data_IF_882426474787
#
_entry.id   IF_882426474787
#
_cell.length_a   1.000
_cell.length_b   1.000
_cell.length_c   1.000
_cell.angle_alpha   90.00
_cell.angle_beta   90.00
_cell.angle_gamma   90.00
#
_symmetry.space_group_name_H-M   'P 1'
#
loop_
_entity.id
_entity.type
_entity.pdbx_description
1 polymer ?
#
# COMPACT_ATOMS: atom_id res chain seq x y z
N UNK A 1 6.09 -2.28 -6.39
CA UNK A 1 6.05 -1.07 -5.28
C UNK A 1 5.43 -2.51 -4.28
N UNK A 2 5.51 -3.76 -4.59
CA UNK A 2 5.20 -4.29 -3.29
C UNK A 2 6.47 -4.90 -2.14
N UNK A 3 7.53 -5.08 -2.57
CA UNK A 3 8.43 -5.26 -1.43
C UNK A 3 8.63 -3.74 -0.96
N UNK A 4 8.75 -2.55 -1.80
CA UNK A 4 8.93 -1.41 -0.35
C UNK A 4 7.65 -1.29 0.75
N UNK A 5 6.34 -1.51 0.20
CA UNK A 5 5.40 -1.26 1.47
C UNK A 5 5.46 -2.59 1.93
N UNK A 6 5.92 -4.10 1.72
CA UNK A 6 6.00 -4.81 2.66
C UNK A 6 7.26 -4.24 3.62
N UNK A 7 8.12 -4.38 2.84
CA UNK A 7 9.48 -4.17 4.08
C UNK A 7 9.08 -2.73 5.04
N UNK A 8 8.20 -2.03 4.05
CA UNK A 8 7.81 -0.56 5.65
C UNK A 8 7.05 -1.36 6.69
N UNK A 9 5.65 -2.47 6.28
CA UNK A 9 5.05 -2.59 6.98
C UNK A 9 5.28 -3.35 8.24
N UNK A 10 6.69 -4.67 7.77
CA UNK A 10 7.23 -5.56 8.58
C UNK A 10 7.94 -4.63 9.66
N UNK A 11 8.95 -4.05 8.82
CA UNK A 11 10.20 -3.35 9.21
C UNK A 11 10.36 -1.78 10.48
N UNK A 12 9.18 -1.47 9.56
CA UNK A 12 9.09 -0.01 10.71
C UNK A 12 7.62 -0.26 11.54
N UNK A 13 6.51 -0.80 11.37
CA UNK A 13 5.31 -0.98 12.07
C UNK A 13 4.79 -2.17 12.37
N UNK A 14 6.11 -3.21 12.49
CA UNK A 14 6.19 -4.65 12.99
C UNK A 14 4.58 -5.03 12.70
N UNK A 15 4.22 -4.84 11.59
CA UNK A 15 3.23 -6.16 10.91
C UNK A 15 3.38 -7.70 10.52
N UNK A 16 2.63 -8.54 11.04
CA UNK A 16 3.07 -9.84 10.74
C UNK A 16 1.76 -10.26 9.91
N UNK A 17 2.11 -10.83 8.81
CA UNK A 17 1.43 -11.86 8.12
C UNK A 17 0.56 -12.77 8.52
N UNK A 18 -0.64 -12.50 7.43
CA UNK A 18 -1.18 -13.72 8.22
C UNK A 18 -1.37 -15.09 6.94
N UNK A 19 -0.75 -15.90 7.62
CA UNK A 19 -0.46 -17.08 5.99
C UNK A 19 -2.04 -17.76 6.09
N UNK A 20 -3.22 -17.15 7.08
CA UNK A 20 -4.52 -18.15 6.63
C UNK A 20 -4.97 -17.55 5.52
N UNK A 21 -4.69 -16.23 4.57
CA UNK A 21 -5.24 -16.20 3.56
C UNK A 21 -4.93 -16.30 2.46
N UNK A 22 -5.70 -17.07 1.73
CA UNK A 22 -5.38 -17.88 0.22
C UNK A 22 -4.92 -16.99 -0.99
N UNK A 23 -4.22 -16.24 -0.75
CA UNK A 23 -3.45 -15.54 -1.71
C UNK A 23 -2.40 -16.31 -2.84
N UNK A 24 -3.70 -16.43 -3.82
CA UNK A 24 -2.21 -16.91 -4.76
C UNK A 24 -3.29 -16.15 -5.98
N UNK A 25 -2.16 -15.53 -7.32
CA UNK A 25 -2.34 -15.08 -8.19
C UNK A 25 -1.68 -15.76 -9.66
N UNK A 26 -2.44 -15.71 -10.47
CA UNK A 26 -2.32 -16.86 -11.69
C UNK A 26 -1.26 -15.97 -12.48
N UNK A 27 -1.12 -14.66 -12.16
CA UNK A 27 -0.34 -13.82 -13.65
C UNK A 27 1.31 -13.58 -13.21
N UNK A 28 1.83 -14.03 -11.89
CA UNK A 28 3.02 -14.13 -11.23
C UNK A 28 4.09 -14.67 -11.23
N UNK A 29 3.54 -15.86 -12.25
CA UNK A 29 4.58 -17.29 -12.40
C UNK A 29 5.79 -16.76 -13.18
N UNK A 30 6.15 -15.88 -14.27
CA UNK A 30 6.93 -15.34 -14.89
C UNK A 30 7.86 -14.43 -14.07
N UNK A 31 7.19 -14.10 -13.32
CA UNK A 31 8.19 -13.34 -11.92
C UNK A 31 9.60 -14.01 -11.27
N UNK A 32 10.19 -13.11 -10.82
CA UNK A 32 11.24 -13.90 -9.65
C UNK A 32 10.95 -14.19 -8.52
N UNK A 33 11.38 -15.18 -7.88
CA UNK A 33 10.76 -15.34 -6.50
C UNK A 33 10.49 -14.69 -5.80
N UNK A 34 11.40 -13.71 -5.64
CA UNK A 34 11.51 -13.22 -4.69
C UNK A 34 10.19 -11.64 -4.96
N UNK A 35 9.99 -11.27 -5.87
CA UNK A 35 9.04 -10.34 -6.36
C UNK A 35 7.58 -11.20 -5.99
N UNK A 36 7.51 -12.45 -6.61
CA UNK A 36 6.10 -13.37 -6.20
C UNK A 36 6.42 -13.23 -4.63
N UNK A 37 7.22 -13.28 -3.97
CA UNK A 37 6.96 -13.54 -2.52
C UNK A 37 6.17 -12.39 -1.97
N UNK A 38 7.37 -11.29 -2.36
CA UNK A 38 6.74 -9.88 -1.57
C UNK A 38 5.24 -9.71 -1.97
N UNK A 39 4.75 -10.15 -3.04
CA UNK A 39 3.16 -9.88 -3.81
C UNK A 39 2.25 -11.09 -3.32
N UNK A 40 2.93 -12.03 -2.38
CA UNK A 40 1.78 -12.86 -1.19
C UNK A 40 1.67 -12.24 -0.22
N UNK A 41 3.33 -11.62 0.43
CA UNK A 41 3.42 -11.10 1.72
C UNK A 41 2.64 -9.79 1.84
N UNK A 42 1.85 -9.24 0.36
CA UNK A 42 1.45 -7.91 0.97
C UNK A 42 -0.13 -8.11 0.30
N UNK A 43 -0.48 -9.12 0.00
CA UNK A 43 -1.66 -9.88 0.16
C UNK A 43 -1.84 -10.20 1.28
N UNK A 44 -1.60 -11.00 1.78
CA UNK A 44 -1.23 -11.56 3.40
C UNK A 44 -1.23 -10.44 4.72
N UNK A 45 -0.50 -9.28 4.11
CA UNK A 45 -0.53 -7.92 5.26
C UNK A 45 -1.85 -7.32 4.98
N UNK A 46 -2.71 -7.91 3.72
CA UNK A 46 -4.00 -6.81 3.69
C UNK A 46 -3.92 -5.65 3.19
N UNK A 47 -2.54 -5.52 2.95
CA UNK A 47 -2.40 -4.07 1.86
C UNK A 47 -2.50 -3.92 0.32
N UNK A 48 -2.10 -5.33 -0.23
CA UNK A 48 -2.47 -5.57 -1.89
C UNK A 48 -2.91 -6.41 -2.44
N UNK A 49 -3.77 -6.55 -3.54
CA UNK A 49 -4.09 -8.12 -4.00
C UNK A 49 -5.07 -8.95 -3.19
N UNK A 50 -6.14 -8.04 -2.51
CA UNK A 50 -6.75 -8.86 -1.26
C UNK A 50 -8.13 -9.31 -2.60
N UNK A 51 -8.48 -10.25 -2.99
CA UNK A 51 -10.10 -10.48 -3.18
C UNK A 51 -9.85 -10.57 -5.10
N UNK A 52 -8.89 -10.16 -5.42
CA UNK A 52 -8.11 -10.59 -6.90
C UNK A 52 -7.08 -11.54 -7.20
N UNK A 53 -7.97 -12.67 -8.58
CA UNK A 53 -6.88 -13.44 -8.83
C UNK A 53 -5.79 -12.96 -9.92
N UNK A 54 -5.44 -11.88 -9.94
CA UNK A 54 -4.43 -11.63 -11.12
C UNK A 54 -4.15 -9.96 -10.11
N UNK A 55 -2.78 -9.75 -10.29
CA UNK A 55 -2.00 -8.97 -9.24
C UNK A 55 -1.44 -7.80 -9.94
N UNK A 56 -0.93 -8.28 -11.57
CA UNK A 56 -0.51 -6.91 -12.67
C UNK A 56 1.05 -6.23 -12.10
N UNK A 57 1.80 -7.01 -11.55
CA UNK A 57 3.28 -6.34 -10.73
C UNK A 57 3.60 -5.89 -11.75
N UNK A 58 3.26 -5.23 -13.29
CA UNK A 58 4.30 -4.39 -13.96
C UNK A 58 3.48 -3.21 -14.03
N UNK A 59 2.36 -3.18 -13.70
CA UNK A 59 1.12 -2.06 -13.90
C UNK A 59 1.37 -0.93 -13.01
N UNK A 60 1.39 0.11 -13.19
CA UNK A 60 1.82 1.55 -12.54
C UNK A 60 0.21 1.75 -11.89
N UNK A 61 0.84 2.02 -10.38
CA UNK A 61 0.10 2.49 -9.22
C UNK A 61 -0.44 3.91 -9.31
N UNK A 62 -1.56 4.40 -9.04
CA UNK A 62 -2.32 5.76 -9.74
C UNK A 62 -1.77 6.18 -7.77
N UNK A 63 -1.98 7.59 -7.63
CA UNK A 63 -2.25 8.16 -6.59
C UNK A 63 -3.35 8.04 -5.46
N UNK A 64 -4.43 7.55 -6.17
CA UNK A 64 -5.68 7.26 -5.59
C UNK A 64 -5.14 5.61 -4.70
N UNK A 65 -4.49 4.92 -5.59
CA UNK A 65 -4.21 3.33 -5.12
C UNK A 65 -3.18 3.41 -4.04
N UNK A 66 -2.22 4.03 -3.95
CA UNK A 66 -1.18 3.92 -3.40
C UNK A 66 -1.64 4.60 -2.09
N UNK A 67 -2.14 5.74 -1.88
CA UNK A 67 -2.57 6.55 -0.97
C UNK A 67 -3.90 6.05 -0.19
N UNK A 68 -4.47 4.92 -0.76
CA UNK A 68 -5.62 4.16 0.11
C UNK A 68 -4.40 2.97 0.83
N UNK A 69 -3.79 2.87 -0.20
CA UNK A 69 -2.84 1.24 0.51
C UNK A 69 -2.25 2.34 1.83
N UNK A 70 -1.67 3.33 1.48
CA UNK A 70 -0.61 3.39 2.54
C UNK A 70 -1.31 4.05 3.91
N UNK A 71 -2.38 4.87 3.63
CA UNK A 71 -3.29 4.96 4.99
C UNK A 71 -4.32 3.75 5.13
N UNK A 72 -4.18 2.35 4.48
CA UNK A 72 -4.88 1.06 5.05
C UNK A 72 -3.66 0.77 6.33
N UNK A 73 -2.46 0.52 5.79
CA UNK A 73 -1.39 0.23 6.41
C UNK A 73 -1.43 1.21 8.27
N UNK A 74 -1.42 2.41 7.75
CA UNK A 74 -1.23 3.12 9.05
C UNK A 74 -2.42 2.79 10.23
N UNK A 75 -3.80 3.13 9.54
CA UNK A 75 -4.83 2.98 9.86
C UNK A 75 -5.93 1.90 10.20
N UNK A 76 -5.58 0.64 9.38
CA UNK A 76 -6.33 -0.54 8.85
C UNK A 76 -7.77 -0.07 7.85
N UNK A 77 -8.58 -0.30 8.85
CA UNK A 77 -9.94 -0.08 7.58
C UNK A 77 -11.04 1.29 7.86
N UNK A 78 -9.95 1.93 8.89
CA UNK A 78 -10.55 3.60 10.01
C UNK A 78 -11.47 4.48 8.40
N UNK A 79 -11.11 4.18 7.57
CA UNK A 79 -10.97 5.20 6.49
C UNK A 79 -11.56 4.52 5.21
N UNK A 80 -12.34 3.63 4.97
CA UNK A 80 -12.77 2.97 4.47
C UNK A 80 -14.54 3.31 4.13
N UNK A 81 -14.94 3.56 2.81
CA UNK A 81 -15.91 4.00 2.87
C UNK A 81 -16.64 5.16 1.96
N UNK A 82 -15.59 5.94 1.90
CA UNK A 82 -15.51 7.34 1.18
C UNK A 82 -16.12 7.02 -0.09
N UNK A 83 -16.63 8.18 -1.00
CA UNK A 83 -17.09 8.23 -1.97
C UNK A 83 -16.64 9.20 -2.87
N UNK A 84 -15.42 9.18 -3.47
CA UNK A 84 -15.16 7.94 -4.69
C UNK A 84 -14.12 7.31 -2.93
N UNK A 85 -13.49 5.82 -2.91
CA UNK A 85 -13.70 5.21 -2.21
C UNK A 85 -12.28 5.43 -1.48
N UNK A 86 -11.18 6.39 -2.43
CA UNK A 86 -10.05 6.76 -1.73
C UNK A 86 -9.90 8.23 -0.89
N UNK A 87 -11.49 8.63 -1.23
CA UNK A 87 -11.19 9.99 -0.81
C UNK A 87 -10.47 10.50 0.78
N UNK A 88 -11.38 9.59 1.30
CA UNK A 88 -11.19 9.50 3.08
C UNK A 88 -9.51 8.89 3.41
N UNK A 89 -9.01 8.40 2.94
CA UNK A 89 -7.55 7.91 2.72
C UNK A 89 -6.74 8.90 2.54
N UNK A 90 -7.00 9.93 1.19
CA UNK A 90 -6.18 10.60 0.97
C UNK A 90 -6.13 12.01 1.64
N UNK A 91 -7.60 12.62 2.18
CA UNK A 91 -7.94 13.11 3.20
C UNK A 91 -6.40 13.10 4.35
N UNK A 92 -6.77 11.72 4.83
CA UNK A 92 -6.57 11.52 6.61
C UNK A 92 -4.74 11.57 6.15
N UNK A 93 -4.54 11.06 5.14
CA UNK A 93 -2.58 11.26 4.94
C UNK A 93 -2.31 12.82 4.60
N UNK A 94 -3.42 13.25 3.94
CA UNK A 94 -3.04 15.09 3.94
C UNK A 94 -2.60 15.90 5.09
N UNK A 95 -3.69 15.89 6.06
CA UNK A 95 -4.30 16.20 7.07
C UNK A 95 -2.87 15.43 8.18
N UNK A 96 -2.53 14.55 8.26
CA UNK A 96 -1.08 13.81 8.69
C UNK A 96 0.08 14.52 8.12
N UNK A 97 0.16 15.32 7.31
CA UNK A 97 1.36 15.43 6.48
C UNK A 97 2.08 14.54 5.54
N UNK A 98 1.36 13.46 5.22
CA UNK A 98 2.53 12.31 4.96
C UNK A 98 2.05 12.79 3.17
N UNK A 99 0.76 12.87 2.72
CA UNK A 99 0.76 13.27 1.52
C UNK A 99 0.14 14.62 0.94
N UNK A 100 0.88 15.38 0.90
CA UNK A 100 0.55 16.96 1.22
C UNK A 100 -0.35 17.20 -0.60
N UNK A 101 -0.20 16.65 -1.38
CA UNK A 101 -0.98 16.84 -2.89
C UNK A 101 -2.01 15.50 -3.16
N UNK A 102 -3.08 16.06 -3.09
CA UNK A 102 -4.63 15.17 -3.52
C UNK A 102 -4.92 15.70 -4.82
N UNK A 103 -4.76 16.52 -5.28
CA UNK A 103 -5.51 17.00 -6.48
C UNK A 103 -5.58 16.36 -7.74
N UNK A 104 -4.54 15.24 -7.92
CA UNK A 104 -4.63 14.44 -8.62
C UNK A 104 -4.94 12.81 -8.50
N UNK A 105 -5.78 12.47 -8.02
CA UNK A 105 -5.92 10.89 -7.87
C UNK A 105 -5.27 9.90 -8.84
N UNK A 106 -5.63 10.26 -10.74
CA UNK A 106 -5.18 9.39 -11.57
C UNK A 106 -3.55 9.62 -11.64
N UNK A 107 -2.95 10.29 -10.86
CA UNK A 107 -1.29 10.91 -11.45
C UNK A 107 -1.01 9.33 -10.29
N UNK A 108 0.51 8.61 -11.80
CA UNK A 108 0.72 7.76 -11.68
C UNK A 108 1.80 8.02 -10.52
N UNK A 109 2.14 7.61 -9.38
CA UNK A 109 2.78 7.58 -8.18
C UNK A 109 4.42 7.14 -8.96
N UNK A 110 5.47 7.39 -8.81
CA UNK A 110 6.71 7.41 -9.12
C UNK A 110 7.52 7.01 -7.72
N UNK A 111 8.51 5.75 -7.73
CA UNK A 111 9.42 5.34 -6.39
C UNK A 111 9.71 6.76 -5.75
N UNK A 112 10.05 7.59 -6.35
CA UNK A 112 10.74 8.89 -5.71
C UNK A 112 10.39 9.53 -4.16
N UNK A 113 8.68 9.97 -4.87
CA UNK A 113 7.97 10.22 -4.12
C UNK A 113 6.64 9.31 -3.06
N UNK A 114 7.03 7.57 -3.53
CA UNK A 114 6.91 6.89 -2.14
C UNK A 114 7.69 6.88 -1.29
N UNK A 115 8.98 7.12 -1.43
CA UNK A 115 9.94 6.89 -0.77
C UNK A 115 9.41 7.98 0.22
N UNK A 116 9.60 9.07 -0.24
CA UNK A 116 9.61 10.33 0.55
C UNK A 116 7.76 10.09 1.56
N UNK A 117 6.80 9.53 1.16
CA UNK A 117 5.49 9.47 1.57
C UNK A 117 5.69 8.72 2.89
N UNK A 118 6.57 7.26 2.35
CA UNK A 118 7.11 6.24 3.67
C UNK A 118 8.00 7.14 4.74
N UNK A 119 8.79 8.09 4.54
CA UNK A 119 9.76 8.22 5.44
C UNK A 119 8.61 9.17 6.50
N UNK A 120 7.89 9.88 5.61
CA UNK A 120 6.95 11.06 6.40
C UNK A 120 6.15 9.84 7.57
N UNK A 121 5.25 8.90 7.00
CA UNK A 121 4.73 8.09 7.76
C UNK A 121 5.28 7.49 9.18
N UNK A 122 6.68 7.04 8.75
CA UNK A 122 7.38 6.38 9.59
C UNK A 122 7.12 7.58 11.02
N UNK A 123 7.77 8.78 10.22
CA UNK A 123 8.27 10.14 11.45
C UNK A 123 6.94 10.03 12.29
N UNK A 124 5.52 9.91 11.45
CA UNK A 124 4.28 9.92 12.49
C UNK A 124 3.87 8.97 13.16
N UNK A 125 3.95 7.96 12.56
CA UNK A 125 3.97 6.10 13.57
C UNK A 125 4.54 6.64 14.98
N UNK A 126 6.20 7.55 14.73
CA UNK A 126 6.69 7.30 15.92
C UNK A 126 6.55 8.63 17.00
N UNK A 127 5.47 9.37 16.74
CA UNK A 127 5.13 10.66 17.27
C UNK A 127 3.75 10.25 17.89
N UNK A 128 3.22 9.20 17.80
CA UNK A 128 2.14 8.60 18.74
C UNK A 128 2.62 7.88 19.67
#
# INVERSE_FOLDING_TARGET
>A
MAKMIVNFAEGVLHKRTDNSSGCEFNDISNQSEELQHYIVESCQLGLMGQGIDAFNPESLITRAQFGTLLSRTLHGDTYNGGDPYYADHLQALKNAGIMNNISNPNALEIRGYVWVMLQRAENESKSQ
#
